data_IF_631508307219
#
_entry.id   IF_631508307219
#
_cell.length_a   1.000
_cell.length_b   1.000
_cell.length_c   1.000
_cell.angle_alpha   90.00
_cell.angle_beta   90.00
_cell.angle_gamma   90.00
#
_symmetry.space_group_name_H-M   'P 1'
#
loop_
_entity.id
_entity.type
_entity.pdbx_description
1 polymer ?
#
# COMPACT_ATOMS: atom_id res chain seq x y z
N UNK A 1 -2.38 3.27 -17.98
CA UNK A 1 -0.71 3.25 -18.12
C UNK A 1 -0.52 3.30 -16.20
N UNK A 2 0.58 2.23 -15.86
CA UNK A 2 0.99 2.30 -14.49
C UNK A 2 1.34 3.91 -14.47
N UNK A 3 1.07 4.38 -13.06
CA UNK A 3 2.34 5.57 -12.62
C UNK A 3 3.59 4.85 -12.73
N UNK A 4 3.92 6.41 -12.68
CA UNK A 4 5.47 5.87 -12.23
C UNK A 4 6.04 6.14 -11.13
N UNK A 5 6.61 4.76 -11.17
CA UNK A 5 7.38 4.71 -9.55
C UNK A 5 8.61 5.45 -9.16
N UNK A 6 8.90 6.23 -7.84
CA UNK A 6 9.90 6.83 -7.97
C UNK A 6 11.10 5.55 -7.37
N UNK A 7 12.17 6.16 -7.25
CA UNK A 7 13.33 4.98 -6.42
C UNK A 7 13.30 4.51 -5.50
N UNK A 8 12.82 5.96 -4.61
CA UNK A 8 12.14 5.72 -2.77
C UNK A 8 11.12 4.80 -3.09
N UNK A 9 10.51 4.99 -3.59
CA UNK A 9 8.71 4.34 -3.81
C UNK A 9 9.48 2.19 -3.82
N UNK A 10 9.73 2.31 -4.84
CA UNK A 10 10.27 1.30 -5.19
C UNK A 10 11.16 0.20 -3.91
N UNK A 11 12.29 1.11 -3.20
CA UNK A 11 12.98 0.79 -2.47
C UNK A 11 12.12 0.39 -0.90
N UNK A 12 11.15 1.49 -0.68
CA UNK A 12 10.70 1.24 0.28
C UNK A 12 9.47 -0.47 0.28
N UNK A 13 9.24 -0.15 -0.86
CA UNK A 13 8.67 -1.69 -0.79
C UNK A 13 9.11 -3.03 -0.92
N UNK A 14 10.47 -3.08 -1.07
CA UNK A 14 11.42 -3.91 -1.01
C UNK A 14 12.11 -3.90 0.12
N UNK A 15 12.10 -2.88 0.89
CA UNK A 15 11.99 -2.85 2.20
C UNK A 15 11.49 -2.96 3.47
N UNK A 16 9.66 -3.10 3.02
CA UNK A 16 8.93 -3.62 4.04
C UNK A 16 8.48 -4.89 4.04
N UNK A 17 9.08 -5.72 3.00
CA UNK A 17 9.65 -6.83 2.93
C UNK A 17 10.76 -7.60 4.28
N UNK A 18 11.04 -6.94 4.17
CA UNK A 18 12.45 -6.92 5.12
C UNK A 18 12.52 -6.04 6.65
N UNK A 19 11.09 -6.16 7.19
CA UNK A 19 10.74 -6.18 8.50
C UNK A 19 11.14 -7.23 9.67
N UNK A 20 11.47 -7.09 10.41
CA UNK A 20 12.31 -8.31 11.73
C UNK A 20 10.72 -9.04 11.79
N UNK A 21 9.90 -8.19 12.51
CA UNK A 21 8.36 -8.69 12.67
C UNK A 21 7.55 -8.31 11.79
N UNK A 22 6.18 -8.73 11.78
CA UNK A 22 5.18 -8.76 11.25
C UNK A 22 3.93 -7.45 11.02
N UNK A 23 4.04 -6.93 10.55
CA UNK A 23 3.43 -5.44 10.73
C UNK A 23 1.43 -5.95 11.08
N UNK A 24 1.15 -5.31 12.16
CA UNK A 24 -0.53 -5.30 12.07
C UNK A 24 -1.46 -5.69 11.01
N UNK A 25 -2.38 -6.02 11.06
CA UNK A 25 -3.61 -6.45 9.97
C UNK A 25 -3.80 -4.67 9.25
N UNK A 26 -4.16 -3.91 10.33
CA UNK A 26 -4.37 -2.39 9.90
C UNK A 26 -3.02 -1.85 8.57
N UNK A 27 -1.99 -1.90 9.33
CA UNK A 27 -0.41 -1.64 8.78
C UNK A 27 -0.77 -2.47 7.42
N UNK A 28 -0.80 -3.87 7.65
CA UNK A 28 -0.89 -4.08 5.96
C UNK A 28 -2.14 -3.83 5.25
N UNK A 29 -2.95 -3.81 5.46
CA UNK A 29 -3.84 -3.03 4.85
C UNK A 29 -3.87 -1.53 4.27
N UNK A 30 -2.87 -0.47 4.63
CA UNK A 30 -2.71 0.76 4.65
C UNK A 30 -1.37 0.30 3.88
N UNK A 31 -0.53 -0.36 3.58
CA UNK A 31 0.74 -0.83 2.72
C UNK A 31 -0.24 -0.93 1.53
N UNK A 32 -1.20 -1.99 1.30
CA UNK A 32 -1.74 -2.51 0.09
C UNK A 32 -2.64 -1.03 -0.42
N UNK A 33 -3.23 -0.69 0.08
CA UNK A 33 -3.61 0.58 -0.22
C UNK A 33 -3.20 1.24 -0.82
N UNK A 34 -2.13 2.19 -0.08
CA UNK A 34 -0.71 3.02 -0.12
C UNK A 34 -0.20 2.67 -1.64
N UNK A 35 0.49 0.83 -1.67
CA UNK A 35 0.39 0.28 -3.09
C UNK A 35 0.06 0.39 -4.12
N UNK A 36 -1.26 0.17 -3.95
CA UNK A 36 -2.16 0.12 -5.10
C UNK A 36 -2.08 0.87 -5.71
N UNK A 37 -2.55 2.15 -4.74
CA UNK A 37 -3.12 3.29 -5.61
C UNK A 37 -1.68 4.30 -5.60
N UNK A 38 -0.23 4.09 -5.21
CA UNK A 38 0.73 4.48 -5.99
C UNK A 38 1.56 3.88 -7.00
N UNK A 39 0.70 2.37 -7.31
CA UNK A 39 1.05 1.90 -8.83
C UNK A 39 0.22 2.10 -9.88
N UNK A 40 -1.06 2.24 -9.25
CA UNK A 40 -2.46 2.90 -10.61
C UNK A 40 -2.11 1.28 -11.34
N UNK A 41 -1.82 -0.01 -11.17
CA UNK A 41 -1.89 -1.43 -11.80
C UNK A 41 -2.20 -2.46 -10.65
N UNK A 42 -3.45 -2.77 -11.92
CA UNK A 42 -4.30 -1.89 -12.20
C UNK A 42 -5.04 -0.61 -11.84
N UNK A 43 -5.73 0.25 -12.66
CA UNK A 43 -6.20 0.79 -11.83
C UNK A 43 -7.78 0.83 -11.33
N UNK A 44 -7.76 1.58 -10.23
CA UNK A 44 -8.83 0.92 -9.22
C UNK A 44 -9.97 0.46 -9.92
N UNK A 45 -10.59 1.40 -10.93
CA UNK A 45 -11.43 1.31 -11.76
C UNK A 45 -11.66 -0.06 -12.36
N UNK A 46 -10.50 -0.48 -13.10
CA UNK A 46 -10.21 -1.80 -13.52
C UNK A 46 -10.15 -3.12 -12.81
N UNK A 47 -10.22 -2.66 -11.61
CA UNK A 47 -10.33 -3.90 -10.56
C UNK A 47 -11.51 -3.76 -10.18
N UNK A 48 -11.90 -5.14 -10.06
CA UNK A 48 -13.06 -6.21 -9.78
C UNK A 48 -13.42 -5.86 -8.33
N UNK A 49 -14.78 -5.63 -8.13
CA UNK A 49 -15.15 -6.22 -6.71
C UNK A 49 -15.11 -7.39 -6.11
N UNK A 50 -15.04 -7.49 -5.03
CA UNK A 50 -14.58 -8.95 -4.13
C UNK A 50 -15.98 -9.40 -3.79
N UNK A 51 -16.11 -10.59 -3.70
CA UNK A 51 -16.93 -11.29 -3.96
C UNK A 51 -17.77 -11.19 -2.17
N UNK A 52 -19.04 -11.36 -1.71
CA UNK A 52 -19.71 -11.37 -0.96
C UNK A 52 -18.99 -11.86 0.39
N UNK A 53 -18.28 -12.95 0.38
CA UNK A 53 -17.62 -13.99 1.51
C UNK A 53 -15.92 -13.92 1.23
N UNK A 54 -15.82 -13.08 0.41
CA UNK A 54 -13.73 -12.57 0.65
C UNK A 54 -13.50 -11.21 1.48
N UNK A 55 -13.77 -11.46 2.56
CA UNK A 55 -13.77 -10.36 3.97
C UNK A 55 -12.35 -9.98 4.03
N UNK A 56 -11.01 -10.48 3.76
CA UNK A 56 -10.10 -10.19 3.65
C UNK A 56 -9.57 -8.83 2.24
N UNK A 57 -10.27 -9.76 0.86
CA UNK A 57 -10.18 -8.79 -0.38
C UNK A 57 -10.84 -7.78 -0.39
N UNK A 58 -12.44 -8.10 0.51
CA UNK A 58 -13.14 -6.54 1.10
C UNK A 58 -12.39 -5.43 2.03
N UNK A 59 -11.59 -5.75 2.78
CA UNK A 59 -10.91 -5.15 3.79
C UNK A 59 -9.72 -4.39 2.74
N UNK A 60 -9.69 -4.81 2.16
CA UNK A 60 -8.01 -4.87 1.18
C UNK A 60 -8.22 -3.70 0.04
N UNK A 61 -9.65 -4.24 -1.06
CA UNK A 61 -10.33 -2.95 -2.04
C UNK A 61 -11.03 -2.08 -0.75
N UNK A 62 -11.28 -1.75 0.58
CA UNK A 62 -12.03 -0.48 1.36
C UNK A 62 -10.64 0.28 1.43
N UNK A 63 -9.84 -0.48 2.19
CA UNK A 63 -8.61 0.14 2.39
C UNK A 63 -7.92 1.55 1.24
N UNK A 64 -7.98 0.77 -0.43
CA UNK A 64 -7.83 1.35 -1.20
C UNK A 64 -8.75 2.91 -1.77
N UNK A 65 -10.00 2.17 -1.86
CA UNK A 65 -11.44 2.67 -2.10
C UNK A 65 -10.87 4.16 -1.33
N UNK A 66 -10.43 4.06 0.14
CA UNK A 66 -10.70 5.24 0.94
C UNK A 66 -9.64 6.52 0.21
N UNK A 67 -8.58 5.83 -0.40
CA UNK A 67 -7.69 6.30 -1.06
C UNK A 67 -8.05 6.94 -2.19
N UNK A 68 -8.63 6.68 -2.78
CA UNK A 68 -9.60 6.79 -3.98
C UNK A 68 -10.59 7.49 -4.37
N UNK A 69 -11.12 7.85 -2.86
CA UNK A 69 -12.51 8.56 -2.32
C UNK A 69 -11.62 10.17 -1.58
N UNK A 70 -10.70 10.15 -1.20
CA UNK A 70 -9.67 11.14 -0.60
C UNK A 70 -8.78 12.04 -1.62
N UNK A 71 -9.24 11.29 -3.18
CA UNK A 71 -8.33 11.66 -3.87
C UNK A 71 -6.99 11.98 -4.16
N UNK A 72 -6.10 10.78 -3.30
CA UNK A 72 -4.76 10.71 -2.98
C UNK A 72 -4.46 10.48 -4.34
N UNK A 73 -3.00 11.21 -4.99
CA UNK A 73 -2.53 11.24 -6.11
C UNK A 73 -1.60 10.12 -6.11
N UNK A 74 -1.26 9.51 -7.05
CA UNK A 74 -0.31 8.36 -7.16
C UNK A 74 1.05 8.64 -6.44
N UNK A 75 1.47 9.95 -6.47
CA UNK A 75 2.61 10.54 -6.27
C UNK A 75 2.41 10.67 -4.65
N UNK A 76 1.45 11.37 -4.18
CA UNK A 76 0.81 11.18 -2.44
C UNK A 76 0.78 10.30 -2.06
N UNK A 77 0.20 9.09 -2.90
CA UNK A 77 0.52 7.50 -2.08
C UNK A 77 1.90 6.81 -1.79
N UNK A 78 2.66 7.07 -3.21
CA UNK A 78 3.92 6.98 -3.18
C UNK A 78 4.76 7.56 -1.75
N UNK A 79 4.79 8.87 -1.79
CA UNK A 79 5.61 9.33 -0.47
C UNK A 79 4.69 9.01 0.84
N UNK A 80 3.47 8.86 1.02
CA UNK A 80 2.97 7.79 2.12
C UNK A 80 3.76 6.84 2.72
N UNK A 81 3.64 6.02 1.76
CA UNK A 81 4.05 4.96 1.55
C UNK A 81 5.33 4.55 2.15
N UNK A 82 6.07 5.61 1.57
CA UNK A 82 7.65 5.41 1.96
C UNK A 82 7.91 6.21 3.40
N UNK A 83 6.78 6.95 4.12
CA UNK A 83 6.62 7.24 5.61
C UNK A 83 6.26 5.77 6.19
N UNK A 84 5.28 5.61 5.90
CA UNK A 84 4.81 4.14 6.62
C UNK A 84 5.86 3.09 6.32
N UNK A 85 6.41 2.75 5.61
CA UNK A 85 7.64 2.22 5.79
C UNK A 85 8.97 2.55 6.71
N UNK A 86 9.04 3.52 6.62
CA UNK A 86 10.32 3.60 7.92
C UNK A 86 9.81 3.76 9.07
N UNK A 87 8.15 3.78 9.56
CA UNK A 87 7.85 4.52 10.67
C UNK A 87 7.59 2.87 11.27
N UNK A 88 7.74 1.61 10.26
CA UNK A 88 6.87 0.28 10.62
C UNK A 88 9.04 -0.20 10.66
N UNK A 89 10.04 0.54 10.05
CA UNK A 89 11.04 0.06 10.30
C UNK A 89 11.59 -0.14 11.73
N UNK A 90 11.68 1.33 12.07
CA UNK A 90 11.55 1.45 13.83
C UNK A 90 10.28 0.86 14.92
N UNK A 91 9.38 0.52 14.42
CA UNK A 91 8.66 -0.22 15.05
C UNK A 91 8.33 -1.51 15.27
N UNK A 92 8.98 -2.22 14.12
CA UNK A 92 9.12 -3.72 13.82
C UNK A 92 10.08 -4.14 13.84
N UNK A 93 11.26 -2.95 13.67
CA UNK A 93 12.76 -3.30 13.24
C UNK A 93 13.12 -3.83 11.77
N UNK A 94 13.90 -3.49 11.62
CA UNK A 94 14.81 -4.16 10.09
C UNK A 94 15.64 -4.88 9.75
N UNK A 95 16.02 -5.80 9.18
CA UNK A 95 17.31 -6.53 8.22
C UNK A 95 17.73 -5.61 7.23
N UNK A 96 18.64 -4.15 7.39
CA UNK A 96 18.87 -3.52 6.42
C UNK A 96 20.29 -4.33 6.21
#
# INVERSE_FOLDING_TARGET
>A
MPAKQSAEFKKAVEDSRKLKAKPSDNELLELYGLFKQGTQDPPFEDTKAPGMFELKEKAKRAAWQKLVDAKVTPEDAQERYIKLVEDLKQKHGFEG
#
